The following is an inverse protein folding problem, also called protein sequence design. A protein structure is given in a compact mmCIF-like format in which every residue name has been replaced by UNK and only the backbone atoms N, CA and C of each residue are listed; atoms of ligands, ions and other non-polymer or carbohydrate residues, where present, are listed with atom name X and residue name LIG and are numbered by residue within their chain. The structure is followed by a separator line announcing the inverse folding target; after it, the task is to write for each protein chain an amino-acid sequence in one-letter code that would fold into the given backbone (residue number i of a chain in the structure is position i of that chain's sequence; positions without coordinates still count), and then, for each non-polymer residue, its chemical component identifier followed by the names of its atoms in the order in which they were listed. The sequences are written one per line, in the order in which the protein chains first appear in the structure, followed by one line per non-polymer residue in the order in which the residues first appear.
data_IF_807868826743
#
_entry.id   IF_807868826743
#
_cell.length_a   1.000
_cell.length_b   1.000
_cell.length_c   1.000
_cell.angle_alpha   90.00
_cell.angle_beta   90.00
_cell.angle_gamma   90.00
#
_symmetry.space_group_name_H-M   'P 1'
#
loop_
_entity.id
_entity.type
_entity.pdbx_description
1 polymer ?
#
# COMPACT_ATOMS: atom_id res chain seq x y z
N UNK A 1 17.92 -17.62 -1.06
CA UNK A 1 16.96 -16.34 -0.23
C UNK A 1 16.80 -16.49 1.11
N UNK A 2 17.27 -16.18 2.38
CA UNK A 2 16.33 -15.97 3.62
C UNK A 2 15.47 -14.96 3.27
N UNK A 3 13.66 -15.56 4.11
CA UNK A 3 12.56 -14.96 4.26
C UNK A 3 12.85 -14.34 5.91
N UNK A 4 12.46 -13.39 6.28
CA UNK A 4 12.25 -12.98 7.41
C UNK A 4 11.07 -11.73 7.66
N UNK A 5 9.78 -12.65 8.53
CA UNK A 5 8.77 -11.68 8.63
C UNK A 5 8.39 -11.41 9.98
N UNK A 6 7.97 -10.49 10.02
CA UNK A 6 7.10 -9.66 11.67
C UNK A 6 5.82 -10.55 11.50
N UNK A 7 5.66 -11.19 13.08
CA UNK A 7 4.59 -11.58 13.49
C UNK A 7 3.19 -11.13 13.21
N UNK A 8 3.15 -10.03 13.07
CA UNK A 8 1.55 -9.19 12.81
C UNK A 8 1.62 -9.10 11.36
N UNK A 9 2.71 -8.76 10.41
CA UNK A 9 2.55 -8.67 9.10
C UNK A 9 1.77 -9.24 8.39
N UNK A 10 0.87 -10.73 8.63
CA UNK A 10 0.10 -11.28 8.01
C UNK A 10 -1.50 -10.87 8.55
N UNK A 11 -1.48 -10.48 9.74
CA UNK A 11 -2.70 -10.19 11.09
C UNK A 11 -3.09 -8.56 10.67
N UNK A 12 -2.03 -7.89 10.31
CA UNK A 12 -2.38 -6.79 9.95
C UNK A 12 -3.67 -6.13 9.56
N UNK A 13 -4.58 -5.39 10.12
CA UNK A 13 -5.74 -4.84 9.28
C UNK A 13 -6.01 -3.77 9.93
N UNK A 14 -6.84 -3.03 8.60
CA UNK A 14 -6.85 -1.43 8.50
C UNK A 14 -7.89 -1.37 9.24
N UNK A 15 -8.34 -0.30 10.60
CA UNK A 15 -9.60 0.59 10.88
C UNK A 15 -10.31 1.31 10.36
N UNK A 16 -9.83 1.96 8.66
CA UNK A 16 -9.85 2.75 8.13
C UNK A 16 -10.23 4.40 8.25
N UNK A 17 -11.82 4.55 8.53
CA UNK A 17 -12.22 5.97 9.19
C UNK A 17 -11.92 6.10 10.48
N UNK A 18 -11.61 4.90 11.41
CA UNK A 18 -11.34 4.93 12.61
C UNK A 18 -9.80 5.60 13.17
N UNK A 19 -9.02 5.54 11.76
CA UNK A 19 -7.93 5.98 11.90
C UNK A 19 -7.68 7.45 12.02
N UNK A 20 -6.57 7.73 12.93
CA UNK A 20 -6.65 9.07 13.86
C UNK A 20 -6.37 10.19 12.70
N UNK A 21 -4.97 9.36 11.47
CA UNK A 21 -4.58 9.69 10.59
C UNK A 21 -4.80 9.42 9.53
N UNK A 22 -4.74 9.77 8.25
CA UNK A 22 -5.18 9.22 6.64
C UNK A 22 -3.69 9.01 6.17
N UNK A 23 -3.62 7.56 5.65
CA UNK A 23 -2.29 7.28 5.36
C UNK A 23 -2.33 7.99 3.78
N UNK A 24 -3.63 8.47 3.13
CA UNK A 24 -4.07 9.26 1.89
C UNK A 24 -3.24 10.64 2.10
N UNK A 25 -2.76 11.19 3.06
CA UNK A 25 -2.19 12.45 3.39
C UNK A 25 -0.79 12.39 3.45
N UNK A 26 0.00 13.82 2.79
CA UNK A 26 1.39 13.45 3.28
C UNK A 26 2.55 13.01 2.71
N UNK A 27 2.20 12.26 1.43
CA UNK A 27 3.47 11.77 0.52
C UNK A 27 2.35 11.26 -0.94
N UNK A 28 3.23 10.81 -1.73
CA UNK A 28 2.80 10.89 -3.47
C UNK A 28 2.51 9.54 -3.58
N UNK A 29 1.28 9.03 -4.25
CA UNK A 29 0.55 7.19 -4.43
C UNK A 29 0.86 7.24 -5.31
N UNK A 30 2.22 6.30 -5.89
CA UNK A 30 2.32 5.99 -7.50
C UNK A 30 1.49 5.09 -7.96
N UNK A 31 0.72 4.85 -9.19
CA UNK A 31 -0.22 3.99 -9.60
C UNK A 31 0.69 2.94 -10.11
N UNK A 32 0.73 1.68 -10.38
CA UNK A 32 1.20 0.78 -11.29
C UNK A 32 0.40 0.89 -12.21
N UNK A 33 1.11 0.35 -13.29
CA UNK A 33 0.87 0.53 -15.03
C UNK A 33 -0.74 -0.41 -15.20
N UNK A 34 -0.72 -1.62 -14.30
CA UNK A 34 -2.11 -2.32 -14.90
C UNK A 34 -3.10 -1.35 -13.51
N UNK A 35 -2.72 -1.34 -12.85
CA UNK A 35 -4.15 -0.11 -12.15
C UNK A 35 -4.16 1.16 -13.30
N UNK A 36 -3.27 2.00 -14.27
CA UNK A 36 -3.19 2.63 -14.75
C UNK A 36 -4.62 2.26 -15.73
N UNK A 37 -4.08 1.24 -16.54
CA UNK A 37 -4.76 0.95 -17.81
C UNK A 37 -6.07 0.58 -17.10
N UNK A 38 -6.59 -0.26 -16.20
CA UNK A 38 -7.64 -0.17 -15.60
C UNK A 38 -8.41 1.20 -15.21
N UNK A 39 -7.77 1.76 -14.76
CA UNK A 39 -8.38 3.31 -14.28
C UNK A 39 -8.82 4.19 -15.96
N UNK A 40 -8.18 4.05 -16.57
CA UNK A 40 -8.25 4.96 -17.88
C UNK A 40 -9.59 4.08 -18.69
N UNK A 41 -9.80 3.16 -19.04
CA UNK A 41 -10.75 1.83 -19.38
C UNK A 41 -12.05 1.99 -18.90
N UNK A 42 -11.75 2.70 -17.54
CA UNK A 42 -13.58 3.16 -16.69
C UNK A 42 -14.26 4.22 -17.10
N UNK A 43 -15.05 3.89 -18.22
CA UNK A 43 -16.08 5.22 -18.46
C UNK A 43 -17.25 5.63 -18.01
N UNK A 44 -17.25 4.66 -17.00
CA UNK A 44 -18.30 5.17 -15.82
C UNK A 44 -18.60 6.46 -15.31
N UNK A 45 -19.47 6.81 -14.76
CA UNK A 45 -19.43 8.75 -14.27
C UNK A 45 -18.27 8.59 -13.07
N UNK A 46 -18.05 7.56 -12.20
CA UNK A 46 -17.00 7.23 -11.12
C UNK A 46 -15.50 7.03 -11.69
N UNK A 47 -15.52 6.37 -12.96
CA UNK A 47 -14.46 5.96 -13.64
C UNK A 47 -13.51 7.67 -14.44
N UNK A 48 -14.73 8.34 -14.49
CA UNK A 48 -14.22 9.99 -15.33
C UNK A 48 -13.73 10.67 -14.11
N UNK A 49 -14.49 10.15 -13.09
CA UNK A 49 -13.79 11.34 -11.82
C UNK A 49 -12.28 10.62 -11.29
N UNK A 50 -12.50 9.47 -10.99
CA UNK A 50 -11.55 8.45 -11.09
C UNK A 50 -10.29 9.71 -12.40
N UNK A 51 -10.29 9.47 -13.30
CA UNK A 51 -9.65 9.70 -14.80
C UNK A 51 -8.92 11.13 -14.32
N UNK A 52 -9.82 11.74 -13.70
CA UNK A 52 -9.49 13.17 -13.29
C UNK A 52 -8.75 13.56 -12.30
N UNK A 53 -8.80 12.79 -11.05
CA UNK A 53 -8.08 12.44 -9.89
C UNK A 53 -6.46 12.47 -10.32
N UNK A 54 -5.76 11.51 -11.58
CA UNK A 54 -4.93 10.92 -11.62
C UNK A 54 -3.98 12.03 -12.45
N UNK A 55 -2.98 12.22 -12.02
CA UNK A 55 -1.37 12.65 -13.03
C UNK A 55 -1.36 11.16 -13.56
N UNK A 56 -1.37 11.70 -15.33
CA UNK A 56 -1.13 10.74 -16.20
C UNK A 56 0.01 10.36 -16.20
N UNK A 57 1.14 11.42 -16.36
CA UNK A 57 2.13 11.81 -16.41
C UNK A 57 3.42 11.11 -15.71
N UNK A 58 3.02 11.75 -14.49
CA UNK A 58 3.98 10.70 -13.48
C UNK A 58 3.53 9.50 -12.79
N UNK A 59 2.17 9.33 -13.42
CA UNK A 59 1.66 8.18 -12.77
C UNK A 59 1.15 7.94 -11.55
N UNK A 60 0.71 9.26 -10.80
CA UNK A 60 0.38 9.37 -9.53
C UNK A 60 -1.13 9.82 -9.08
N UNK A 61 -1.54 9.63 -7.98
CA UNK A 61 -2.80 10.60 -7.70
C UNK A 61 -2.44 11.76 -7.94
N UNK A 62 -3.71 12.26 -8.16
CA UNK A 62 -2.93 13.89 -7.74
C UNK A 62 -4.13 14.53 -6.28
N UNK A 63 -3.59 15.51 -6.11
CA UNK A 63 -3.65 15.82 -4.20
C UNK A 63 -4.30 17.12 -4.78
N UNK A 64 -4.62 17.79 -3.30
CA UNK A 64 -5.32 19.10 -2.82
C UNK A 64 -4.95 19.08 -1.46
N UNK A 65 -4.22 20.15 -1.08
CA UNK A 65 -3.53 20.40 0.30
C UNK A 65 -2.75 18.74 1.03
N UNK A 66 -2.00 18.55 -0.36
CA UNK A 66 -1.11 17.10 0.56
C UNK A 66 -2.39 15.99 0.76
N UNK A 67 -3.70 16.27 0.34
CA UNK A 67 -4.22 15.24 0.41
C UNK A 67 -5.12 13.99 -0.96
N UNK A 68 -4.74 13.43 -1.01
CA UNK A 68 -5.16 12.40 -2.06
C UNK A 68 -6.55 13.07 -2.46
N UNK A 69 -6.96 13.02 -4.11
CA UNK A 69 -8.34 13.51 -4.03
C UNK A 69 -9.50 12.44 -4.46
N UNK A 70 -8.71 10.95 -4.28
CA UNK A 70 -9.91 10.14 -3.58
C UNK A 70 -10.28 10.17 -1.89
N UNK A 71 -9.71 10.82 -1.45
CA UNK A 71 -10.17 10.73 0.43
C UNK A 71 -10.70 11.94 0.21
N UNK A 72 -11.83 11.31 0.81
CA UNK A 72 -13.00 12.36 0.90
C UNK A 72 -13.40 12.76 2.53
N UNK A 73 -14.72 13.96 2.98
CA UNK A 73 -14.19 14.77 4.31
C UNK A 73 -14.44 13.81 5.23
N UNK A 74 -15.01 12.55 4.56
CA UNK A 74 -15.06 11.44 6.18
C UNK A 74 -13.67 10.80 6.18
N UNK A 75 -12.71 11.15 5.57
CA UNK A 75 -11.48 10.36 5.57
C UNK A 75 -11.19 8.74 5.26
N UNK A 76 -12.48 8.66 4.46
CA UNK A 76 -12.78 7.38 3.21
C UNK A 76 -12.33 7.51 2.10
N UNK A 77 -11.56 6.44 1.72
CA UNK A 77 -11.39 6.44 0.15
C UNK A 77 -12.78 6.20 -0.68
N UNK A 78 -12.67 7.31 -1.41
CA UNK A 78 -14.26 7.01 -2.78
C UNK A 78 -13.88 6.22 -3.78
N UNK A 79 -12.67 5.77 -4.06
CA UNK A 79 -12.22 4.48 -4.85
C UNK A 79 -13.28 2.99 -3.80
N UNK A 80 -12.76 3.06 -2.98
CA UNK A 80 -12.84 1.55 -1.96
C UNK A 80 -14.21 1.55 -1.93
N UNK A 81 -14.98 2.82 -1.59
CA UNK A 81 -16.58 3.17 -1.49
C UNK A 81 -17.41 2.46 -2.35
N UNK A 82 -16.58 2.65 -3.78
CA UNK A 82 -17.69 2.62 -4.91
C UNK A 82 -17.23 1.38 -5.96
N UNK A 83 -16.24 0.80 -5.88
CA UNK A 83 -15.65 -0.11 -6.89
C UNK A 83 -14.83 -1.76 -5.62
N UNK A 84 -14.93 -1.23 -4.34
CA UNK A 84 -14.41 -2.20 -3.34
C UNK A 84 -13.04 -1.96 -3.20
N UNK A 85 -11.92 -3.02 -2.37
CA UNK A 85 -10.72 -2.76 -2.25
C UNK A 85 -9.95 -3.02 -3.48
N UNK A 86 -10.33 -4.39 -4.10
CA UNK A 86 -9.62 -5.07 -5.15
C UNK A 86 -9.93 -3.82 -6.11
N UNK A 87 -10.76 -2.60 -6.41
CA UNK A 87 -9.87 -1.55 -7.15
C UNK A 87 -8.86 -0.59 -6.70
N UNK A 88 -7.91 -1.22 -5.72
CA UNK A 88 -7.08 -0.35 -5.18
C UNK A 88 -5.88 -0.23 -5.94
N UNK A 89 -4.70 0.47 -6.30
CA UNK A 89 -3.30 0.11 -7.17
C UNK A 89 -2.44 -0.88 -5.49
N UNK A 90 -1.58 -1.14 -6.47
CA UNK A 90 -0.29 -1.98 -5.65
C UNK A 90 -0.23 -1.21 -4.45
N UNK A 91 0.19 -0.11 -4.47
CA UNK A 91 0.63 1.12 -3.38
C UNK A 91 -0.31 1.08 -2.11
N UNK A 92 -1.69 1.53 -2.68
CA UNK A 92 -3.14 1.38 -1.91
C UNK A 92 -3.10 0.04 -1.00
N UNK A 93 -2.86 -0.70 -2.05
CA UNK A 93 -3.49 -2.33 -1.34
C UNK A 93 -2.48 -3.07 -0.59
N UNK A 94 -1.31 -2.12 -0.81
CA UNK A 94 -0.14 -3.11 -0.03
C UNK A 94 0.53 -2.21 1.31
N UNK A 95 0.11 -1.31 1.43
CA UNK A 95 0.34 0.22 2.72
C UNK A 95 -0.75 -0.91 3.92
N UNK A 96 0.12 -1.09 4.66
CA UNK A 96 1.23 -0.31 5.51
C UNK A 96 2.09 -1.58 5.19
N UNK A 97 1.61 -2.70 4.62
CA UNK A 97 2.58 -3.87 4.33
C UNK A 97 4.03 -3.74 3.49
N UNK A 98 5.36 -3.62 3.81
CA UNK A 98 6.30 -3.85 3.22
C UNK A 98 6.80 -4.53 2.83
N UNK A 99 7.56 -4.99 1.73
CA UNK A 99 8.65 -5.27 1.66
C UNK A 99 9.52 -5.17 1.10
N UNK A 100 10.73 -5.87 1.56
CA UNK A 100 12.29 -4.92 1.40
C UNK A 100 13.14 -6.45 0.77
N UNK A 101 14.06 -6.42 -0.02
CA UNK A 101 14.63 -7.13 -0.50
C UNK A 101 16.28 -6.82 -0.96
N UNK A 102 16.87 -7.58 -0.36
CA UNK A 102 18.20 -7.40 -0.11
C UNK A 102 19.20 -9.05 -0.96
N UNK A 103 20.43 -8.85 -1.57
CA UNK A 103 20.96 -9.79 -2.26
C UNK A 103 20.61 -10.73 -1.45
N UNK A 104 20.78 -12.04 -0.16
CA UNK A 104 20.21 -13.12 -0.03
C UNK A 104 19.27 -12.94 0.85
N UNK A 105 18.53 -11.84 1.50
CA UNK A 105 17.37 -11.36 2.65
C UNK A 105 16.30 -10.88 2.34
N UNK A 106 14.83 -11.22 2.34
CA UNK A 106 13.61 -10.81 1.88
C UNK A 106 12.87 -10.29 3.42
N UNK A 107 12.75 -9.18 3.45
CA UNK A 107 12.06 -8.61 4.66
C UNK A 107 10.43 -8.27 4.32
N UNK A 108 10.15 -8.79 5.36
CA UNK A 108 8.30 -8.32 5.59
C UNK A 108 7.86 -7.84 6.72
N UNK A 109 7.80 -6.11 6.68
CA UNK A 109 7.33 -5.19 7.60
C UNK A 109 6.56 -4.70 7.59
N UNK A 110 5.38 -3.78 8.70
CA UNK A 110 4.90 -2.92 8.65
C UNK A 110 5.26 -1.70 9.08
N UNK A 111 5.08 -0.91 8.20
CA UNK A 111 5.16 0.71 8.03
C UNK A 111 4.68 1.10 9.47
N UNK A 112 6.02 2.10 9.92
CA UNK A 112 5.34 2.44 11.18
C UNK A 112 4.24 4.29 10.66
N UNK A 113 4.58 4.57 9.16
CA UNK A 113 3.95 5.33 8.91
C UNK A 113 2.22 5.02 9.16
N UNK A 114 1.96 4.27 9.44
CA UNK A 114 0.67 3.91 9.37
C UNK A 114 0.42 4.29 11.22
N UNK A 115 -0.47 4.87 11.74
CA UNK A 115 -0.84 4.79 13.19
C UNK A 115 -1.52 3.33 13.57
N UNK A 116 -2.05 2.56 13.21
CA UNK A 116 -2.70 1.41 13.46
C UNK A 116 -1.14 0.15 13.70
N UNK A 117 -0.35 0.17 12.46
CA UNK A 117 0.98 -0.34 12.82
C UNK A 117 1.85 -0.40 13.49
N UNK A 118 1.53 1.19 14.13
CA UNK A 118 2.95 1.92 15.08
C UNK A 118 2.38 1.39 16.07
N UNK A 119 0.84 1.81 16.26
CA UNK A 119 0.28 1.10 17.92
C UNK A 119 0.22 -0.03 17.95
N UNK A 120 0.19 -1.07 16.90
CA UNK A 120 0.50 -3.00 17.33
C UNK A 120 1.77 -3.17 18.14
N UNK A 121 2.93 -1.80 17.42
CA UNK A 121 4.00 -2.39 17.70
C UNK A 121 4.63 -1.91 19.07
N UNK A 122 4.31 -0.65 19.33
CA UNK A 122 4.18 0.40 20.83
C UNK A 122 3.39 0.12 21.96
N UNK A 123 1.84 -0.92 21.81
CA UNK A 123 1.66 -1.10 22.63
C UNK A 123 1.47 -2.60 23.15
N UNK A 124 2.15 -3.64 22.28
CA UNK A 124 2.47 -5.37 22.31
C UNK A 124 2.82 -5.37 24.39
N UNK A 125 2.62 -6.37 24.15
CA UNK A 125 2.95 -7.32 25.67
C UNK A 125 4.19 -8.24 25.31
N UNK A 126 3.73 -8.57 24.07
CA UNK A 126 4.91 -9.85 23.33
C UNK A 126 6.36 -9.01 23.21
N UNK A 127 7.60 -9.87 23.22
CA UNK A 127 8.45 -9.27 22.43
C UNK A 127 8.07 -9.25 20.94
N UNK A 128 8.89 -7.92 20.65
CA UNK A 128 8.91 -7.87 19.12
C UNK A 128 9.81 -9.50 18.68
N UNK A 129 9.02 -9.53 17.12
CA UNK A 129 10.00 -11.27 16.97
C UNK A 129 9.49 -11.16 15.45
N UNK A 130 10.20 -11.69 14.58
CA UNK A 130 10.27 -12.17 13.03
C UNK A 130 10.60 -13.23 12.87
N UNK A 131 9.94 -14.21 12.49
CA UNK A 131 9.59 -15.43 11.91
C UNK A 131 11.07 -15.61 10.22
N UNK A 132 12.08 -16.52 10.42
CA UNK A 132 13.13 -16.57 9.54
C UNK A 132 12.78 -18.35 9.10
N UNK A 133 12.94 -17.94 7.59
CA UNK A 133 12.86 -19.13 6.73
C UNK A 133 13.71 -19.31 5.92
N UNK A 134 14.53 -20.32 5.29
CA UNK A 134 15.49 -20.14 3.94
C UNK A 134 14.72 -21.10 3.20
N UNK A 135 14.72 -20.38 1.43
CA UNK A 135 14.10 -21.34 0.25
C UNK A 135 15.73 -21.46 -0.30
N UNK A 136 16.16 -22.40 -0.92
CA UNK A 136 17.07 -23.16 -1.38
C UNK A 136 16.74 -23.07 -2.84
N UNK A 137 15.84 -22.13 -3.34
CA UNK A 137 15.72 -21.71 -4.71
C UNK A 137 17.05 -20.45 -5.38
N UNK A 138 17.97 -21.04 -5.86
CA UNK A 138 18.50 -19.94 -6.56
C UNK A 138 17.72 -18.72 -7.22
N UNK A 139 17.96 -17.61 -6.61
CA UNK A 139 17.58 -16.44 -6.91
C UNK A 139 17.88 -16.57 -8.83
N UNK A 140 16.96 -15.72 -10.03
CA UNK A 140 17.03 -16.08 -10.83
C UNK A 140 17.68 -14.65 -10.98
N UNK A 141 19.31 -14.43 -11.90
CA UNK A 141 19.65 -12.85 -11.93
C UNK A 141 18.90 -12.22 -12.53
N UNK A 142 18.45 -12.85 -13.87
CA UNK A 142 17.37 -11.93 -14.60
C UNK A 142 16.51 -11.10 -14.07
N UNK A 143 15.83 -11.29 -12.71
CA UNK A 143 14.91 -10.58 -12.30
C UNK A 143 15.19 -9.11 -12.11
N UNK A 144 16.74 -9.37 -11.44
CA UNK A 144 17.03 -7.95 -11.27
C UNK A 144 18.05 -6.68 -12.07
N UNK A 145 17.56 -7.94 -13.49
CA UNK A 145 18.37 -5.96 -15.01
C UNK A 145 17.00 -5.79 -15.17
N UNK A 146 16.90 -3.76 -14.36
CA UNK A 146 16.28 -3.17 -14.77
C UNK A 146 16.74 -2.46 -16.23
#
# INVERSE_FOLDING_TARGET
MVYREEDDFRNFRCIAGACPESCCEGWQIVIDEDSLKRYQEDKTPFGKRLAGSIDWQGGTFKQQDRRCLMLNDRNLCDLVIAEGEGSLCRTCHLFPRHMEEYEDVREYTLDLSCPEAAKSIVERTTSFSMTEREDQTEDDPSEYED
#
